data_IF_631092653046
#
_entry.id   IF_631092653046
#
_cell.length_a   1.000
_cell.length_b   1.000
_cell.length_c   1.000
_cell.angle_alpha   90.00
_cell.angle_beta   90.00
_cell.angle_gamma   90.00
#
_symmetry.space_group_name_H-M   'P 1'
#
loop_
_entity.id
_entity.type
_entity.pdbx_description
1 polymer ?
#
# COMPACT_ATOMS: atom_id res chain seq x y z
N UNK A 1 -37.88 43.69 27.59
CA UNK A 1 -36.14 44.35 27.10
C UNK A 1 -35.76 43.06 27.98
N UNK A 2 -35.76 41.98 27.47
CA UNK A 2 -35.43 40.42 27.99
C UNK A 2 -33.74 40.94 28.00
N UNK A 3 -32.93 40.43 28.82
CA UNK A 3 -31.29 40.23 28.71
C UNK A 3 -31.57 38.93 29.14
N UNK A 4 -31.36 38.51 27.67
CA UNK A 4 -30.88 36.90 27.51
C UNK A 4 -29.25 36.84 28.49
N UNK A 5 -29.25 36.14 29.72
CA UNK A 5 -27.86 35.89 30.52
C UNK A 5 -28.16 34.17 29.86
N UNK A 6 -26.97 34.14 29.85
CA UNK A 6 -25.36 33.27 30.14
C UNK A 6 -25.46 32.28 29.71
N UNK A 7 -24.93 31.62 28.49
CA UNK A 7 -24.87 30.13 27.85
C UNK A 7 -23.94 29.80 29.62
N UNK A 8 -24.34 28.62 29.86
CA UNK A 8 -23.34 27.68 31.15
C UNK A 8 -23.29 26.82 30.37
N UNK A 9 -22.65 26.82 29.21
CA UNK A 9 -21.49 25.44 28.88
C UNK A 9 -20.49 25.61 29.59
N UNK A 10 -20.55 24.74 30.37
CA UNK A 10 -19.31 24.14 31.41
C UNK A 10 -18.69 23.10 30.52
N UNK A 11 -17.79 23.72 29.78
CA UNK A 11 -17.26 22.50 28.95
C UNK A 11 -15.59 22.60 28.90
N UNK A 12 -14.92 22.15 29.94
CA UNK A 12 -13.82 22.26 29.70
C UNK A 12 -12.64 22.69 29.06
N UNK A 13 -11.78 24.34 29.54
CA UNK A 13 -11.50 25.04 29.33
C UNK A 13 -9.50 24.71 28.27
N UNK A 14 -9.50 23.50 28.85
CA UNK A 14 -8.47 23.35 27.89
C UNK A 14 -8.17 22.58 26.80
N UNK A 15 -9.40 23.43 25.80
CA UNK A 15 -9.34 23.45 24.46
C UNK A 15 -7.13 24.26 23.85
N UNK A 16 -6.81 23.53 24.49
CA UNK A 16 -5.30 23.85 23.48
C UNK A 16 -5.71 23.25 21.82
N UNK A 17 -5.96 24.41 21.46
CA UNK A 17 -6.10 24.18 19.94
C UNK A 17 -4.74 23.31 19.41
N UNK A 18 -4.71 22.16 18.73
CA UNK A 18 -3.42 21.12 18.33
C UNK A 18 -3.73 22.11 16.72
N UNK A 19 -2.91 23.57 16.72
CA UNK A 19 -2.57 23.92 16.10
C UNK A 19 -1.82 23.59 15.06
N UNK A 20 -1.31 23.08 13.75
CA UNK A 20 -0.45 22.48 12.84
C UNK A 20 0.76 22.92 13.14
N UNK A 21 1.94 22.22 13.55
CA UNK A 21 3.09 23.31 13.52
C UNK A 21 4.04 24.01 12.84
N UNK A 22 3.40 25.53 13.01
CA UNK A 22 3.99 26.41 12.10
C UNK A 22 5.42 26.62 12.24
N UNK A 23 5.58 26.04 10.75
CA UNK A 23 6.69 25.83 9.78
C UNK A 23 7.09 24.27 9.82
N UNK A 24 6.17 23.99 10.11
CA UNK A 24 6.63 21.68 9.77
C UNK A 24 6.10 21.99 7.70
N UNK A 25 7.56 21.84 7.10
CA UNK A 25 7.11 20.91 5.93
C UNK A 25 7.18 19.79 5.94
N UNK A 26 5.99 19.33 6.03
CA UNK A 26 5.69 17.80 5.82
C UNK A 26 6.11 17.64 4.48
N UNK A 27 7.31 17.05 3.32
CA UNK A 27 7.24 16.44 1.97
C UNK A 27 6.51 15.45 1.74
N UNK A 28 6.16 15.80 0.61
CA UNK A 28 5.16 14.62 -0.16
C UNK A 28 5.77 14.51 -0.72
N UNK A 29 6.82 13.70 -1.19
CA UNK A 29 7.57 13.83 -2.34
C UNK A 29 7.39 12.19 -2.83
N UNK A 30 6.48 11.37 -2.62
CA UNK A 30 6.42 10.21 -2.96
C UNK A 30 7.39 9.03 -2.84
N UNK A 31 7.06 8.11 -3.41
CA UNK A 31 8.41 7.10 -3.87
C UNK A 31 8.45 6.50 -5.23
N UNK A 32 8.87 5.39 -5.98
CA UNK A 32 9.19 4.80 -7.04
C UNK A 32 7.66 3.97 -7.24
N UNK A 33 6.54 4.36 -6.88
CA UNK A 33 5.71 3.47 -6.59
C UNK A 33 4.47 4.60 -7.26
N UNK A 34 4.39 5.80 -6.17
CA UNK A 34 3.64 6.84 -6.50
C UNK A 34 4.35 8.25 -6.56
N UNK A 35 4.15 9.70 -6.65
CA UNK A 35 4.69 10.71 -7.06
C UNK A 35 4.08 11.46 -5.96
N UNK A 36 3.42 11.25 -5.17
CA UNK A 36 2.77 11.90 -3.86
C UNK A 36 2.37 10.61 -2.66
N UNK A 37 2.94 10.89 -1.68
CA UNK A 37 2.08 9.86 -1.01
C UNK A 37 0.81 10.09 -0.57
N UNK A 38 0.18 11.57 -0.28
CA UNK A 38 -0.97 11.75 -0.66
C UNK A 38 -2.02 11.10 -1.43
N UNK A 39 -1.33 11.00 -2.71
CA UNK A 39 -2.24 10.45 -4.28
C UNK A 39 -1.86 8.87 -3.89
N UNK A 40 -1.13 8.12 -2.59
CA UNK A 40 -0.57 6.86 -3.39
C UNK A 40 -1.76 5.85 -3.50
N UNK A 41 -1.99 4.64 -4.35
CA UNK A 41 -2.77 3.53 -4.40
C UNK A 41 -2.95 2.91 -3.93
N UNK A 42 -1.96 2.89 -2.60
CA UNK A 42 -1.75 1.84 -1.47
C UNK A 42 -2.69 2.55 -0.39
N UNK A 43 -3.72 1.53 0.21
CA UNK A 43 -4.19 1.37 1.33
C UNK A 43 -2.91 1.94 2.98
N UNK A 44 -1.87 0.39 2.89
CA UNK A 44 -0.87 1.58 3.04
C UNK A 44 0.25 1.22 2.64
N UNK A 45 1.26 2.28 3.24
CA UNK A 45 3.09 2.36 2.70
C UNK A 45 3.61 0.89 2.95
N UNK A 46 4.36 0.17 1.60
CA UNK A 46 4.66 -0.83 1.43
C UNK A 46 6.21 -0.40 2.15
N UNK A 47 6.58 0.27 2.61
CA UNK A 47 7.70 0.46 3.59
C UNK A 47 6.80 0.25 5.08
N UNK A 48 6.42 0.95 5.17
CA UNK A 48 6.01 0.90 6.92
C UNK A 48 5.57 -1.27 7.26
N UNK A 49 4.95 -1.70 6.30
CA UNK A 49 5.40 -2.72 6.38
C UNK A 49 6.92 -3.76 6.75
N UNK A 50 7.43 -4.31 7.19
CA UNK A 50 8.68 -5.23 7.19
C UNK A 50 8.37 -6.11 5.94
N UNK A 51 9.06 -5.85 4.71
CA UNK A 51 9.67 -6.78 3.94
C UNK A 51 8.58 -6.15 2.93
N UNK A 52 7.52 -4.91 3.07
CA UNK A 52 5.88 -5.09 2.34
C UNK A 52 6.64 -4.81 0.55
N UNK A 53 7.54 -3.91 0.24
CA UNK A 53 8.31 -3.70 -1.20
C UNK A 53 8.43 -5.20 -1.39
N UNK A 54 9.22 -6.37 -0.82
CA UNK A 54 9.31 -7.42 -1.11
C UNK A 54 8.81 -8.04 -1.39
N UNK A 55 7.56 -8.04 -1.21
CA UNK A 55 6.49 -9.44 -1.02
C UNK A 55 5.43 -8.17 -1.80
N UNK A 56 5.24 -6.75 -1.99
CA UNK A 56 4.72 -6.22 -3.48
C UNK A 56 4.92 -6.87 -5.06
N UNK A 57 6.27 -6.53 -4.83
CA UNK A 57 7.00 -7.36 -6.35
C UNK A 57 6.81 -8.59 -6.73
N UNK A 58 7.02 -9.97 -5.25
CA UNK A 58 6.70 -11.09 -5.70
C UNK A 58 5.07 -11.23 -6.01
N UNK A 59 4.09 -10.60 -5.27
CA UNK A 59 2.65 -10.71 -6.11
C UNK A 59 2.90 -10.53 -7.20
N UNK A 60 3.28 -9.35 -7.38
CA UNK A 60 3.38 -9.37 -8.91
C UNK A 60 3.64 -10.03 -9.90
N UNK A 61 5.25 -10.34 -9.54
CA UNK A 61 5.68 -11.82 -10.11
C UNK A 61 4.39 -12.91 -10.07
N UNK A 62 4.25 -13.25 -8.92
CA UNK A 62 3.21 -14.20 -9.36
C UNK A 62 1.82 -14.12 -9.79
N UNK A 63 1.39 -12.85 -10.12
CA UNK A 63 0.11 -12.62 -10.86
C UNK A 63 0.73 -12.67 -12.16
N UNK A 64 1.44 -11.96 -12.47
CA UNK A 64 2.05 -12.47 -13.89
C UNK A 64 2.08 -13.86 -14.45
N UNK A 65 3.23 -14.33 -13.58
CA UNK A 65 3.25 -15.75 -14.21
C UNK A 65 1.74 -16.99 -14.19
N UNK A 66 0.96 -16.70 -13.02
CA UNK A 66 -0.27 -17.31 -13.46
C UNK A 66 -0.90 -16.55 -14.47
N UNK A 67 -1.16 -15.31 -14.70
CA UNK A 67 -1.63 -14.91 -15.96
C UNK A 67 -1.33 -15.81 -17.26
N UNK A 68 0.01 -15.87 -17.58
CA UNK A 68 1.03 -16.36 -18.84
C UNK A 68 0.78 -17.85 -18.44
N UNK A 69 0.52 -18.50 -17.28
CA UNK A 69 -0.07 -19.97 -17.14
C UNK A 69 -1.08 -20.28 -17.94
N UNK A 70 -2.21 -19.30 -17.50
CA UNK A 70 -3.83 -19.18 -17.67
C UNK A 70 -4.20 -19.09 -19.03
N UNK A 71 -3.43 -17.83 -19.77
CA UNK A 71 -3.59 -17.14 -20.74
C UNK A 71 -2.99 -18.69 -22.36
N UNK A 72 -1.79 -18.17 -21.62
CA UNK A 72 -0.88 -19.24 -22.87
C UNK A 72 -0.71 -20.74 -22.86
N UNK A 73 -0.88 -21.42 -21.76
CA UNK A 73 -0.96 -22.80 -22.12
C UNK A 73 0.13 -23.43 -21.79
N UNK A 74 1.17 -22.14 -21.77
CA UNK A 74 2.70 -22.98 -21.21
C UNK A 74 3.25 -23.74 -20.12
N UNK A 75 3.89 -24.65 -20.52
CA UNK A 75 4.54 -25.75 -19.04
C UNK A 75 5.25 -24.56 -18.26
N UNK A 76 5.09 -25.10 -16.78
CA UNK A 76 6.19 -24.91 -16.02
C UNK A 76 7.65 -24.25 -16.66
N UNK A 77 8.02 -25.28 -17.78
CA UNK A 77 9.54 -25.06 -17.67
C UNK A 77 9.61 -24.20 -18.75
N UNK A 78 8.82 -23.56 -19.86
CA UNK A 78 9.03 -22.71 -20.62
C UNK A 78 8.88 -21.40 -20.25
N UNK A 79 7.87 -21.26 -18.73
CA UNK A 79 7.42 -20.44 -18.66
C UNK A 79 8.79 -19.81 -17.64
N UNK A 80 9.58 -21.05 -16.83
CA UNK A 80 10.85 -20.83 -16.02
C UNK A 80 12.06 -20.23 -17.48
N UNK A 81 12.17 -20.89 -18.23
CA UNK A 81 12.97 -20.15 -19.44
C UNK A 81 12.71 -18.78 -19.89
N UNK A 82 11.29 -18.15 -20.32
CA UNK A 82 11.07 -17.02 -20.91
C UNK A 82 11.07 -15.79 -19.56
N UNK A 83 10.88 -16.33 -18.50
CA UNK A 83 11.27 -15.40 -17.41
C UNK A 83 12.42 -15.51 -16.72
N UNK A 84 13.06 -15.96 -17.11
CA UNK A 84 14.81 -16.11 -16.64
C UNK A 84 14.93 -16.60 -14.94
N UNK A 85 13.70 -17.33 -14.58
CA UNK A 85 13.66 -18.10 -13.11
C UNK A 85 13.74 -19.40 -13.30
N UNK A 86 14.07 -20.02 -11.74
CA UNK A 86 14.35 -20.93 -11.81
C UNK A 86 12.36 -21.82 -11.84
N UNK A 87 12.63 -23.33 -11.58
CA UNK A 87 11.43 -23.80 -12.13
C UNK A 87 10.69 -24.06 -10.96
N UNK A 88 10.93 -24.34 -9.59
CA UNK A 88 10.69 -23.56 -8.25
C UNK A 88 10.41 -22.60 -8.31
N UNK A 89 10.68 -21.43 -8.42
CA UNK A 89 10.33 -20.11 -8.09
C UNK A 89 9.25 -20.54 -8.79
N UNK A 90 8.81 -20.49 -10.21
CA UNK A 90 7.26 -20.36 -10.99
C UNK A 90 6.40 -21.51 -10.44
N UNK A 91 6.68 -22.57 -9.91
CA UNK A 91 5.82 -23.39 -9.10
C UNK A 91 5.36 -23.53 -8.09
N UNK A 92 6.29 -22.57 -6.77
CA UNK A 92 5.79 -21.70 -5.98
C UNK A 92 5.02 -20.73 -6.06
N UNK A 93 5.04 -19.70 -6.85
CA UNK A 93 4.06 -18.57 -7.56
C UNK A 93 2.85 -18.90 -7.98
N UNK A 94 2.87 -20.08 -8.54
CA UNK A 94 1.63 -21.08 -9.00
C UNK A 94 0.45 -21.36 -8.05
N UNK A 95 1.46 -22.15 -7.10
CA UNK A 95 0.45 -22.63 -5.45
C UNK A 95 0.21 -21.71 -4.97
N UNK A 96 1.05 -20.75 -4.75
CA UNK A 96 0.68 -18.69 -4.17
C UNK A 96 -0.60 -18.53 -4.07
N UNK A 97 -0.81 -18.58 -5.97
CA UNK A 97 -1.95 -17.91 -6.66
C UNK A 97 -3.47 -18.64 -6.98
N UNK A 98 -3.09 -19.79 -6.47
CA UNK A 98 -4.07 -21.08 -6.25
C UNK A 98 -4.45 -20.43 -4.85
N UNK A 99 -4.18 -20.07 -3.74
CA UNK A 99 -4.23 -20.27 -2.32
C UNK A 99 -5.20 -19.05 -2.07
N UNK A 100 -4.20 -17.61 -2.98
CA UNK A 100 -5.08 -16.37 -3.03
C UNK A 100 -6.55 -15.65 -3.44
#
# INVERSE_FOLDING_TARGET
MELEKINDFSGNTNHQLDLPPEYCHYQDEGCEFADSCLNCPFEKCIYDEPRGRQRYIKRLQAKEIARLFTTGGKGIKELALMLGLSQRTVQRALKKAKNE
#
